data_IF_997836865691
#
_entry.id   IF_997836865691
#
_cell.length_a   1.000
_cell.length_b   1.000
_cell.length_c   1.000
_cell.angle_alpha   90.00
_cell.angle_beta   90.00
_cell.angle_gamma   90.00
#
_symmetry.space_group_name_H-M   'P 1'
#
loop_
_entity.id
_entity.type
_entity.pdbx_description
1 polymer ?
#
# COMPACT_ATOMS: atom_id res chain seq x y z
N UNK A 1 13.03 18.01 -50.01
CA UNK A 1 13.62 18.13 -48.95
C UNK A 1 13.81 19.21 -48.45
N UNK A 2 13.30 19.62 -46.96
CA UNK A 2 12.37 18.93 -46.11
C UNK A 2 11.66 19.69 -45.54
N UNK A 3 10.53 18.95 -44.48
CA UNK A 3 10.12 19.28 -43.30
C UNK A 3 9.66 20.46 -42.66
N UNK A 4 8.53 20.57 -42.36
CA UNK A 4 7.80 21.66 -41.79
C UNK A 4 7.76 21.05 -40.34
N UNK A 5 8.46 22.37 -39.59
CA UNK A 5 8.42 22.54 -38.09
C UNK A 5 7.31 22.53 -37.46
N UNK A 6 6.55 21.57 -36.97
CA UNK A 6 5.41 21.07 -36.29
C UNK A 6 5.99 21.80 -35.21
N UNK A 7 4.72 22.83 -34.63
CA UNK A 7 5.45 23.48 -33.03
C UNK A 7 4.36 22.14 -32.07
N UNK A 8 5.27 21.78 -31.23
CA UNK A 8 4.58 21.24 -29.70
C UNK A 8 3.80 21.37 -29.91
N UNK A 9 2.46 21.01 -30.15
CA UNK A 9 0.63 21.85 -30.14
C UNK A 9 0.44 21.19 -28.70
N UNK A 10 0.85 22.08 -27.53
CA UNK A 10 0.43 21.69 -26.11
C UNK A 10 -0.90 22.22 -26.14
N UNK A 11 -2.20 21.51 -26.66
CA UNK A 11 -3.63 21.44 -25.81
C UNK A 11 -3.78 21.18 -24.40
N UNK A 12 -4.25 22.23 -23.38
CA UNK A 12 -5.10 21.72 -22.41
C UNK A 12 -6.49 20.65 -22.58
N UNK A 13 -6.90 20.26 -23.38
CA UNK A 13 -7.50 19.30 -23.78
C UNK A 13 -6.88 18.16 -24.02
N UNK A 14 -5.63 18.37 -24.33
CA UNK A 14 -4.89 16.62 -24.98
C UNK A 14 -5.10 15.62 -23.77
N UNK A 15 -5.09 16.08 -22.37
CA UNK A 15 -5.42 15.17 -21.53
C UNK A 15 -6.84 14.58 -21.09
N UNK A 16 -7.90 15.80 -22.11
CA UNK A 16 -9.37 15.50 -21.87
C UNK A 16 -9.65 14.27 -22.54
N UNK A 17 -9.01 13.08 -22.32
CA UNK A 17 -9.35 11.68 -23.11
C UNK A 17 -10.48 11.05 -22.21
N UNK A 18 -11.40 11.30 -22.73
CA UNK A 18 -12.85 10.78 -22.35
C UNK A 18 -13.81 11.24 -20.56
N UNK A 19 -14.56 12.89 -20.97
CA UNK A 19 -15.33 12.43 -20.24
C UNK A 19 -16.72 11.33 -19.92
N UNK A 20 -16.23 10.93 -18.63
CA UNK A 20 -16.83 9.60 -18.56
C UNK A 20 -18.60 9.79 -19.34
N UNK A 21 -19.69 9.41 -20.65
CA UNK A 21 -20.60 9.55 -20.85
C UNK A 21 -21.88 9.65 -20.04
N UNK A 22 -21.64 8.92 -18.66
CA UNK A 22 -22.87 9.07 -17.48
C UNK A 22 -22.45 9.13 -16.82
N UNK A 23 -23.26 10.33 -15.42
CA UNK A 23 -22.99 10.19 -14.08
C UNK A 23 -22.75 9.05 -12.98
N UNK A 24 -23.24 8.15 -13.67
CA UNK A 24 -23.34 6.56 -12.99
C UNK A 24 -21.82 5.98 -13.42
N UNK A 25 -21.01 5.94 -14.33
CA UNK A 25 -19.84 5.96 -14.94
C UNK A 25 -18.70 6.72 -14.28
N UNK A 26 -18.89 7.74 -14.26
CA UNK A 26 -18.04 8.77 -13.26
C UNK A 26 -18.35 7.99 -11.68
N UNK A 27 -19.27 7.97 -11.24
CA UNK A 27 -19.45 7.83 -9.73
C UNK A 27 -19.11 6.22 -9.31
N UNK A 28 -18.90 4.89 -10.37
CA UNK A 28 -17.98 3.82 -10.60
C UNK A 28 -16.48 4.07 -10.53
N UNK A 29 -15.84 4.80 -11.31
CA UNK A 29 -14.41 5.32 -11.04
C UNK A 29 -14.23 5.45 -9.89
N UNK A 30 -15.27 6.65 -9.82
CA UNK A 30 -14.47 6.98 -8.29
C UNK A 30 -14.55 5.54 -7.08
N UNK A 31 -15.86 5.20 -6.92
CA UNK A 31 -15.74 4.03 -5.93
C UNK A 31 -14.87 3.63 -6.28
N UNK A 32 -14.41 2.53 -7.78
CA UNK A 32 -13.41 1.94 -8.34
C UNK A 32 -11.58 2.61 -7.62
N UNK A 33 -11.55 3.97 -8.02
CA UNK A 33 -10.12 4.47 -7.60
C UNK A 33 -9.99 4.33 -5.54
N UNK A 34 -11.28 4.53 -5.04
CA UNK A 34 -11.08 4.46 -3.53
C UNK A 34 -10.41 3.19 -3.04
N UNK A 35 -11.54 2.37 -3.51
CA UNK A 35 -11.55 0.91 -3.48
C UNK A 35 -10.03 0.36 -3.72
N UNK A 36 -9.42 0.65 -4.80
CA UNK A 36 -7.96 0.56 -5.01
C UNK A 36 -6.50 1.07 -4.06
N UNK A 37 -7.16 2.12 -4.16
CA UNK A 37 -6.24 2.81 -2.95
C UNK A 37 -6.35 2.41 -1.96
N UNK A 38 -7.58 2.01 -0.94
CA UNK A 38 -8.18 1.59 0.32
C UNK A 38 -7.20 0.02 0.51
N UNK A 39 -7.13 -0.68 -0.97
CA UNK A 39 -6.59 -1.80 -0.83
C UNK A 39 -4.89 -2.08 -0.75
N UNK A 40 -4.31 -1.30 -1.43
CA UNK A 40 -2.92 -0.91 -1.97
C UNK A 40 -2.50 -0.04 -0.48
N UNK A 41 -3.36 0.82 0.34
CA UNK A 41 -2.85 0.94 1.79
C UNK A 41 -3.01 0.57 2.71
N UNK A 42 -4.09 -0.85 2.65
CA UNK A 42 -4.34 -1.89 3.39
C UNK A 42 -3.24 -2.60 4.18
N UNK A 43 -2.09 -2.32 4.74
CA UNK A 43 -1.44 -3.40 5.63
C UNK A 43 -2.34 -4.45 5.81
N UNK A 44 -1.47 -5.61 4.98
CA UNK A 44 -1.67 -7.00 4.66
C UNK A 44 -2.41 -7.02 6.11
N UNK A 45 -3.59 -7.36 6.29
CA UNK A 45 -4.41 -7.68 7.47
C UNK A 45 -4.64 -9.31 6.86
N UNK A 46 -3.98 -10.53 7.73
CA UNK A 46 -4.62 -11.74 7.37
C UNK A 46 -5.98 -11.39 7.47
N UNK A 47 -6.83 -12.09 6.39
CA UNK A 47 -8.22 -12.39 6.16
C UNK A 47 -8.00 -13.23 7.29
N UNK A 48 -8.69 -13.66 8.37
CA UNK A 48 -8.99 -14.57 8.93
C UNK A 48 -10.24 -15.38 8.51
N UNK A 49 -10.29 -15.55 7.65
CA UNK A 49 -10.81 -17.13 7.02
C UNK A 49 -10.61 -18.30 7.65
N UNK A 50 -11.19 -18.77 8.85
CA UNK A 50 -11.06 -19.91 9.21
C UNK A 50 -10.87 -21.30 8.30
N UNK A 51 -10.04 -21.65 7.51
CA UNK A 51 -9.65 -22.70 6.79
C UNK A 51 -8.08 -22.80 6.16
N UNK A 52 -7.87 -23.93 7.48
CA UNK A 52 -6.20 -24.23 7.06
C UNK A 52 -5.42 -24.65 5.72
N UNK A 53 -4.84 -23.46 5.51
CA UNK A 53 -3.98 -23.46 4.58
C UNK A 53 -2.76 -22.61 5.14
N UNK A 54 -1.57 -23.93 5.23
CA UNK A 54 -0.37 -23.76 5.68
C UNK A 54 0.46 -23.11 4.17
N UNK A 55 -0.07 -21.55 4.27
CA UNK A 55 1.09 -20.97 3.09
C UNK A 55 2.44 -20.43 4.26
N UNK A 56 3.45 -21.82 4.03
CA UNK A 56 4.40 -21.45 4.58
C UNK A 56 5.16 -21.07 3.21
N UNK A 57 5.52 -19.60 2.87
CA UNK A 57 6.42 -18.84 2.04
C UNK A 57 7.10 -18.27 3.29
N UNK A 58 7.82 -18.87 3.87
CA UNK A 58 9.36 -18.27 5.02
C UNK A 58 9.58 -19.32 5.72
N UNK A 59 10.81 -20.08 6.04
CA UNK A 59 10.72 -20.80 7.23
C UNK A 59 11.01 -20.24 8.58
N UNK A 60 10.92 -18.83 8.89
CA UNK A 60 11.07 -17.91 9.89
C UNK A 60 9.91 -16.86 10.64
N UNK A 61 8.37 -17.16 9.99
CA UNK A 61 7.29 -16.23 10.57
C UNK A 61 7.54 -16.85 11.87
N UNK A 62 7.37 -15.62 12.47
CA UNK A 62 7.73 -15.19 14.37
C UNK A 62 6.60 -14.68 14.67
N UNK A 63 5.13 -14.57 14.63
CA UNK A 63 4.22 -14.04 15.08
C UNK A 63 4.43 -12.90 16.24
N UNK A 64 5.06 -14.50 17.51
CA UNK A 64 4.88 -13.86 19.07
C UNK A 64 6.37 -12.82 18.74
N UNK A 65 7.19 -12.94 17.79
CA UNK A 65 8.85 -12.10 17.91
C UNK A 65 8.09 -10.75 17.94
N UNK A 66 7.33 -10.74 16.68
CA UNK A 66 6.82 -9.85 16.06
C UNK A 66 6.27 -8.69 16.86
N UNK A 67 4.82 -9.09 17.22
CA UNK A 67 4.10 -8.99 18.41
C UNK A 67 4.82 -7.96 19.41
N UNK A 68 6.03 -9.00 19.93
CA UNK A 68 6.66 -8.26 20.97
C UNK A 68 7.45 -7.33 20.93
N UNK A 69 8.13 -7.08 19.63
CA UNK A 69 8.65 -6.20 19.35
C UNK A 69 8.16 -4.83 18.39
N UNK A 70 6.92 -4.99 18.47
CA UNK A 70 5.67 -4.26 17.89
C UNK A 70 5.56 -3.66 19.61
N UNK A 71 5.05 -4.24 19.94
CA UNK A 71 4.60 -3.61 21.78
C UNK A 71 6.00 -2.94 22.39
N UNK A 72 7.30 -3.16 22.03
CA UNK A 72 8.31 -2.66 22.78
C UNK A 72 8.72 -1.14 22.00
N UNK A 73 8.60 -0.99 20.66
CA UNK A 73 8.69 0.44 19.52
C UNK A 73 7.39 1.00 20.37
N UNK A 74 6.39 0.50 20.94
CA UNK A 74 5.50 1.56 21.29
C UNK A 74 5.50 2.05 22.49
N UNK A 75 6.08 1.31 23.56
CA UNK A 75 6.99 1.17 25.12
C UNK A 75 7.50 2.50 24.93
N UNK A 76 8.58 2.44 24.14
CA UNK A 76 9.69 3.38 23.60
C UNK A 76 9.06 4.93 22.90
N UNK A 77 8.50 5.09 22.56
CA UNK A 77 7.51 5.95 21.69
C UNK A 77 6.83 6.74 23.13
N UNK A 78 5.83 5.71 23.79
CA UNK A 78 5.41 6.52 24.98
C UNK A 78 6.49 6.96 26.25
N UNK A 79 7.65 6.54 26.25
CA UNK A 79 8.74 6.92 27.04
C UNK A 79 9.65 8.31 26.27
N UNK A 80 9.29 8.62 24.73
CA UNK A 80 9.68 9.64 24.35
C UNK A 80 11.66 9.38 23.59
N UNK A 81 11.71 7.96 23.21
CA UNK A 81 12.61 7.44 23.03
C UNK A 81 12.38 7.30 21.37
N UNK A 82 12.28 8.18 20.39
CA UNK A 82 11.85 7.91 19.40
C UNK A 82 13.07 6.51 18.20
N UNK A 83 13.92 6.83 18.41
CA UNK A 83 15.08 6.08 18.05
C UNK A 83 15.15 4.67 18.47
N UNK A 84 14.64 4.35 19.24
CA UNK A 84 14.55 3.19 19.89
C UNK A 84 13.11 2.48 19.93
N UNK A 85 12.29 3.22 19.37
CA UNK A 85 11.00 2.67 18.69
C UNK A 85 11.21 1.95 17.46
N UNK A 86 12.14 2.92 16.23
CA UNK A 86 12.26 2.92 14.99
C UNK A 86 13.19 1.48 14.90
N UNK A 87 13.99 1.24 15.79
CA UNK A 87 14.89 0.41 16.07
C UNK A 87 13.94 -1.49 15.92
N UNK A 88 12.89 -1.19 16.93
CA UNK A 88 12.21 -1.96 17.61
C UNK A 88 11.06 -2.47 16.51
N UNK A 89 10.68 -1.71 15.95
CA UNK A 89 9.48 -1.59 14.95
C UNK A 89 10.48 -2.22 13.46
N UNK A 90 11.63 -2.00 13.04
CA UNK A 90 12.28 -2.39 12.15
C UNK A 90 12.55 -3.95 12.72
N UNK A 91 12.56 -4.61 13.65
CA UNK A 91 13.07 -5.93 13.79
C UNK A 91 11.64 -6.64 13.92
N UNK A 92 10.49 -5.87 14.56
CA UNK A 92 9.20 -6.56 14.06
C UNK A 92 8.51 -6.62 12.38
N UNK A 93 9.13 -6.04 11.66
CA UNK A 93 8.83 -5.13 9.82
C UNK A 93 9.88 -6.89 10.01
N UNK A 94 10.84 -6.95 10.06
CA UNK A 94 11.70 -8.50 9.38
C UNK A 94 11.46 -9.24 9.84
N UNK A 95 10.32 -9.63 10.80
CA UNK A 95 9.87 -11.16 11.06
C UNK A 95 8.59 -11.22 10.85
N UNK A 96 7.73 -10.13 10.40
CA UNK A 96 6.74 -10.42 9.37
C UNK A 96 7.00 -10.76 7.92
N UNK A 97 6.57 -12.05 7.42
CA UNK A 97 6.53 -12.30 5.92
C UNK A 97 6.25 -11.00 4.99
N UNK A 98 6.89 -10.64 3.89
CA UNK A 98 6.44 -9.75 3.06
C UNK A 98 5.79 -10.81 2.10
N UNK A 99 4.20 -10.41 2.44
CA UNK A 99 3.07 -10.86 1.39
C UNK A 99 3.67 -10.23 -0.14
N UNK A 100 3.94 -11.12 -0.99
CA UNK A 100 3.90 -11.19 -2.36
C UNK A 100 2.96 -10.45 -2.87
#
# INVERSE_FOLDING_TARGET
>A
MGSGEERPHWSVFDNVKTIPATPEALMAQINSAISALEYARAPCTPISKNKNSSRSCNPAYDPRGADEAYRAGLAALAAGKPEKAVDSLNVSLSKCPHCC
#
